data_IF_036942898129
#
_entry.id   IF_036942898129
#
_cell.length_a   1.000
_cell.length_b   1.000
_cell.length_c   1.000
_cell.angle_alpha   90.00
_cell.angle_beta   90.00
_cell.angle_gamma   90.00
#
_symmetry.space_group_name_H-M   'P 1'
#
loop_
_entity.id
_entity.type
_entity.pdbx_description
1 polymer ?
#
# COMPACT_ATOMS: atom_id res chain seq x y z
N UNK A 1 -9.69 84.25 -26.90
CA UNK A 1 -9.03 83.98 -25.76
C UNK A 1 -9.92 83.31 -24.24
N UNK A 2 -11.34 83.89 -24.50
CA UNK A 2 -12.32 83.20 -23.73
C UNK A 2 -12.68 81.79 -24.01
N UNK A 3 -13.06 81.02 -25.36
CA UNK A 3 -13.16 79.96 -25.59
C UNK A 3 -12.68 79.02 -25.97
N UNK A 4 -11.02 79.42 -25.40
CA UNK A 4 -10.17 78.30 -25.51
C UNK A 4 -10.10 77.91 -24.09
N UNK A 5 -10.67 78.51 -22.96
CA UNK A 5 -10.66 78.06 -21.53
C UNK A 5 -11.66 77.30 -21.32
N UNK A 6 -12.75 77.04 -21.95
CA UNK A 6 -14.08 76.07 -21.80
C UNK A 6 -13.66 74.73 -22.33
N UNK A 7 -12.83 74.64 -23.87
CA UNK A 7 -12.53 73.42 -23.97
C UNK A 7 -11.73 73.16 -23.33
N UNK A 8 -10.16 73.15 -22.53
CA UNK A 8 -9.38 72.95 -21.65
C UNK A 8 -10.06 72.71 -20.14
N UNK A 9 -11.24 73.43 -19.93
CA UNK A 9 -11.93 72.76 -18.52
C UNK A 9 -12.53 71.56 -19.37
N UNK A 10 -13.29 71.14 -20.21
CA UNK A 10 -13.95 69.73 -20.32
C UNK A 10 -13.33 68.66 -20.90
N UNK A 11 -12.11 69.14 -21.35
CA UNK A 11 -10.52 68.02 -21.65
C UNK A 11 -10.21 67.18 -20.41
N UNK A 12 -9.96 68.57 -19.83
CA UNK A 12 -9.59 68.02 -18.08
C UNK A 12 -10.37 66.89 -17.36
N UNK A 13 -12.19 67.14 -17.78
CA UNK A 13 -13.05 66.68 -16.30
C UNK A 13 -12.91 64.93 -17.66
N UNK A 14 -13.26 65.23 -18.81
CA UNK A 14 -13.34 64.40 -19.58
C UNK A 14 -12.15 63.41 -19.70
N UNK A 15 -11.02 63.84 -19.44
CA UNK A 15 -9.66 62.69 -18.86
C UNK A 15 -9.77 62.32 -17.07
N UNK A 16 -10.21 62.98 -16.76
CA UNK A 16 -10.46 62.43 -14.95
C UNK A 16 -11.19 61.83 -14.99
N UNK A 17 -12.79 61.37 -15.97
CA UNK A 17 -13.06 60.43 -15.87
C UNK A 17 -13.19 58.94 -16.43
N UNK A 18 -12.46 59.18 -17.32
CA UNK A 18 -11.49 58.09 -18.34
C UNK A 18 -10.71 57.66 -17.40
N UNK A 19 -9.42 58.42 -16.44
CA UNK A 19 -8.77 57.89 -15.75
C UNK A 19 -9.21 56.97 -14.44
N UNK A 20 -10.36 58.07 -14.13
CA UNK A 20 -11.28 57.15 -12.89
C UNK A 20 -12.18 55.81 -13.26
N UNK A 21 -12.44 55.83 -14.57
CA UNK A 21 -13.19 54.57 -14.61
C UNK A 21 -11.96 53.35 -15.32
N UNK A 22 -11.02 53.92 -15.99
CA UNK A 22 -9.72 52.74 -16.26
C UNK A 22 -9.06 52.63 -15.12
N UNK A 23 -8.72 53.13 -13.33
CA UNK A 23 -8.52 53.14 -12.44
C UNK A 23 -9.39 52.06 -11.94
N UNK A 24 -10.84 52.44 -11.77
CA UNK A 24 -11.63 51.54 -11.50
C UNK A 24 -12.01 50.38 -12.21
N UNK A 25 -11.83 50.15 -13.52
CA UNK A 25 -11.76 48.95 -14.00
C UNK A 25 -10.60 48.19 -13.66
N UNK A 26 -9.80 48.85 -13.79
CA UNK A 26 -8.18 47.86 -13.59
C UNK A 26 -8.22 47.60 -12.13
N UNK A 27 -8.94 47.91 -10.99
CA UNK A 27 -9.35 47.69 -9.84
C UNK A 27 -10.21 46.62 -9.50
N UNK A 28 -11.40 46.70 -10.63
CA UNK A 28 -11.95 45.35 -10.62
C UNK A 28 -11.24 44.22 -12.13
N UNK A 29 -10.94 44.56 -12.06
CA UNK A 29 -9.75 43.71 -13.14
C UNK A 29 -8.59 43.14 -13.05
N UNK A 30 -8.11 43.69 -11.59
CA UNK A 30 -7.06 43.26 -11.08
C UNK A 30 -7.44 41.42 -10.96
N UNK A 31 -7.03 40.61 -11.64
CA UNK A 31 -7.66 39.12 -12.17
C UNK A 31 -7.57 38.59 -10.84
N UNK A 32 -8.92 38.01 -10.14
CA UNK A 32 -8.83 37.00 -9.38
C UNK A 32 -7.54 36.02 -9.12
N UNK A 33 -6.47 36.68 -8.48
CA UNK A 33 -5.68 35.63 -8.05
C UNK A 33 -5.96 35.07 -6.92
N UNK A 34 -5.68 34.11 -7.19
CA UNK A 34 -6.00 32.72 -6.07
C UNK A 34 -4.80 31.56 -6.39
N UNK A 35 -4.35 30.75 -4.88
CA UNK A 35 -3.21 29.97 -5.29
C UNK A 35 -4.00 28.66 -5.81
N UNK A 36 -3.19 28.15 -6.56
CA UNK A 36 -3.51 26.68 -6.96
C UNK A 36 -3.15 25.63 -6.13
N UNK A 37 -2.02 26.24 -5.32
CA UNK A 37 -0.91 24.89 -4.61
C UNK A 37 -2.09 24.65 -3.75
N UNK A 38 -1.37 23.62 -2.68
CA UNK A 38 -1.56 23.67 -1.58
C UNK A 38 -1.20 23.89 -0.15
N UNK A 39 -1.91 25.20 -0.04
CA UNK A 39 -1.30 26.19 1.63
C UNK A 39 -2.12 25.78 2.83
N UNK A 40 -2.70 24.77 2.58
CA UNK A 40 -3.73 24.21 3.89
C UNK A 40 -2.60 24.00 5.43
N UNK A 41 -3.46 24.88 6.25
CA UNK A 41 -2.71 24.85 7.35
C UNK A 41 -2.69 23.08 8.07
N UNK A 42 -2.04 22.44 8.10
CA UNK A 42 -2.23 21.18 8.95
C UNK A 42 -1.25 21.11 10.00
N UNK A 43 -2.42 21.03 11.11
CA UNK A 43 -1.84 21.18 12.56
C UNK A 43 -2.08 19.93 13.01
N UNK A 44 -1.58 19.03 14.02
CA UNK A 44 -2.18 17.52 14.72
C UNK A 44 -3.40 18.02 14.90
N UNK A 45 -4.13 18.80 15.66
CA UNK A 45 -5.70 18.94 16.21
C UNK A 45 -6.57 18.92 15.01
N UNK A 46 -6.09 19.86 13.39
CA UNK A 46 -6.98 19.92 12.22
C UNK A 46 -6.64 18.24 11.74
N UNK A 47 -5.75 17.66 11.68
CA UNK A 47 -5.57 16.42 11.58
C UNK A 47 -6.47 14.77 11.94
N UNK A 48 -6.42 15.58 13.26
CA UNK A 48 -7.16 14.38 13.87
C UNK A 48 -8.70 14.92 14.01
N UNK A 49 -9.01 15.84 14.02
CA UNK A 49 -10.50 16.20 13.62
C UNK A 49 -11.27 15.65 12.09
N UNK A 50 -10.12 16.19 11.27
CA UNK A 50 -10.15 15.56 9.81
C UNK A 50 -10.33 14.25 9.68
N UNK A 51 -9.62 13.78 10.70
CA UNK A 51 -9.65 11.90 10.99
C UNK A 51 -10.75 11.44 10.98
N UNK A 52 -11.17 12.12 12.58
CA UNK A 52 -12.33 12.00 13.11
C UNK A 52 -13.70 11.39 12.37
N UNK A 53 -13.77 12.87 11.29
CA UNK A 53 -15.32 13.03 10.22
C UNK A 53 -14.47 12.19 9.15
N UNK A 54 -13.66 12.02 8.45
CA UNK A 54 -13.33 10.93 7.37
C UNK A 54 -13.62 9.50 7.90
N UNK A 55 -13.27 9.30 8.60
CA UNK A 55 -12.92 7.75 9.21
C UNK A 55 -14.53 7.60 9.48
N UNK A 56 -15.46 8.19 10.38
CA UNK A 56 -16.71 8.09 10.12
C UNK A 56 -17.58 7.69 9.30
N UNK A 57 -17.00 8.46 7.72
CA UNK A 57 -17.71 8.95 6.82
C UNK A 57 -17.82 7.56 5.94
N UNK A 58 -16.75 6.77 6.59
CA UNK A 58 -16.05 5.38 5.74
C UNK A 58 -16.64 4.15 6.59
N UNK A 59 -16.45 4.54 7.91
CA UNK A 59 -17.20 3.33 8.75
C UNK A 59 -18.97 3.48 8.29
N UNK A 60 -19.88 4.55 8.32
CA UNK A 60 -20.95 4.25 7.72
C UNK A 60 -21.08 4.06 6.55
N UNK A 61 -20.73 4.21 5.53
CA UNK A 61 -20.71 3.60 3.92
C UNK A 61 -20.50 2.31 4.13
N UNK A 62 -19.32 1.80 5.05
CA UNK A 62 -19.14 0.72 5.20
C UNK A 62 -20.34 -0.65 5.91
N UNK A 63 -21.08 0.25 6.30
CA UNK A 63 -22.54 -0.11 7.08
C UNK A 63 -23.68 -0.18 5.85
N UNK A 64 -23.64 0.50 5.12
CA UNK A 64 -24.94 0.64 4.18
C UNK A 64 -24.50 -0.08 2.97
N UNK A 65 -23.46 -0.48 2.24
CA UNK A 65 -23.01 -1.09 1.64
C UNK A 65 -23.44 -2.39 1.15
N UNK A 66 -23.32 -3.34 1.97
CA UNK A 66 -24.40 -4.70 1.77
C UNK A 66 -25.33 -4.53 0.96
N UNK A 67 -26.49 -3.32 1.57
CA UNK A 67 -27.68 -3.74 1.00
C UNK A 67 -27.77 -2.54 -0.19
N UNK A 68 -27.17 -3.23 -1.08
CA UNK A 68 -27.43 -2.97 -2.78
C UNK A 68 -28.63 -2.83 -3.14
N UNK A 69 -30.00 -2.92 -2.90
CA UNK A 69 -31.08 -2.42 -3.39
C UNK A 69 -31.41 -1.39 -2.83
N UNK A 70 -30.86 -0.58 -1.80
CA UNK A 70 -31.35 1.14 -1.55
C UNK A 70 -30.39 1.82 -2.45
N UNK A 71 -31.68 2.92 -2.62
CA UNK A 71 -31.67 4.22 -3.94
C UNK A 71 -30.23 5.01 -3.16
N UNK A 72 -29.58 4.84 -4.16
CA UNK A 72 -28.44 6.16 -3.97
C UNK A 72 -27.67 6.32 -2.46
N UNK A 73 -26.73 5.59 -2.06
CA UNK A 73 -25.79 5.86 -0.91
C UNK A 73 -25.78 7.47 -0.70
N UNK A 74 -26.07 8.13 0.09
CA UNK A 74 -25.73 8.98 -0.05
C UNK A 74 -24.36 9.19 0.76
N UNK A 75 -23.38 9.57 -0.15
CA UNK A 75 -21.97 9.50 0.08
C UNK A 75 -21.55 10.73 0.57
N UNK A 76 -22.38 11.68 -0.05
CA UNK A 76 -21.92 13.39 0.76
C UNK A 76 -22.70 14.04 1.49
N UNK A 77 -22.08 14.64 2.62
CA UNK A 77 -23.55 15.10 3.40
C UNK A 77 -24.29 15.85 2.32
N UNK A 78 -25.82 16.00 3.24
CA UNK A 78 -26.25 16.90 2.84
C UNK A 78 -26.01 18.32 2.50
N UNK A 79 -26.52 18.72 0.93
CA UNK A 79 -26.22 19.91 0.95
C UNK A 79 -26.95 21.10 1.83
N UNK A 80 -26.51 22.06 2.22
CA UNK A 80 -26.74 23.38 2.98
C UNK A 80 -27.95 24.34 2.06
N UNK A 81 -28.89 24.54 3.22
CA UNK A 81 -30.45 25.63 2.46
C UNK A 81 -29.67 26.43 1.72
N UNK A 82 -29.56 26.94 0.40
CA UNK A 82 -29.22 28.39 -0.07
C UNK A 82 -30.21 29.36 0.64
N UNK A 83 -28.39 29.84 1.60
CA UNK A 83 -29.14 31.23 2.61
C UNK A 83 -28.77 32.67 1.46
N UNK A 84 -29.78 33.30 0.49
CA UNK A 84 -29.61 34.04 0.00
C UNK A 84 -29.04 35.36 1.01
N UNK A 85 -29.40 35.31 2.07
CA UNK A 85 -28.99 36.49 2.93
C UNK A 85 -27.38 37.14 2.96
N UNK A 86 -26.90 35.91 3.24
CA UNK A 86 -25.48 35.70 2.99
C UNK A 86 -24.56 36.30 1.86
N UNK A 87 -25.22 34.99 0.83
CA UNK A 87 -24.43 35.51 -0.91
C UNK A 87 -25.62 36.40 -1.36
N UNK A 88 -25.85 37.55 -1.21
CA UNK A 88 -26.17 38.82 -1.67
C UNK A 88 -24.87 39.22 -2.72
N UNK A 89 -25.69 40.18 -3.83
CA UNK A 89 -24.56 40.38 -4.59
C UNK A 89 -23.52 41.61 -4.33
N UNK A 90 -23.93 42.14 -3.30
CA UNK A 90 -22.45 42.84 -2.37
C UNK A 90 -21.57 41.97 -1.59
N UNK A 91 -22.08 41.00 -1.06
CA UNK A 91 -21.39 39.99 -0.27
C UNK A 91 -20.49 39.34 -0.99
N UNK A 92 -21.18 38.77 -2.11
CA UNK A 92 -20.38 37.59 -3.18
C UNK A 92 -18.97 38.59 -3.93
N UNK A 93 -19.34 39.70 -4.38
CA UNK A 93 -18.34 40.86 -4.81
C UNK A 93 -16.75 40.60 -4.00
N UNK A 94 -17.72 41.26 -2.47
CA UNK A 94 -16.13 41.50 -1.42
C UNK A 94 -15.51 40.17 -0.93
N UNK A 95 -16.52 39.01 -0.53
CA UNK A 95 -16.23 38.11 -0.11
C UNK A 95 -15.85 36.51 -0.01
N UNK A 96 -16.67 36.49 -1.26
CA UNK A 96 -16.55 35.23 -1.73
C UNK A 96 -15.48 35.29 -2.43
N UNK A 97 -14.42 34.37 -2.22
CA UNK A 97 -13.14 33.78 -3.14
C UNK A 97 -13.64 33.23 -4.60
N UNK A 98 -12.82 33.22 -4.88
CA UNK A 98 -13.17 32.90 -7.12
C UNK A 98 -13.61 31.91 -7.28
N UNK A 99 -14.36 31.11 -7.65
CA UNK A 99 -14.92 29.74 -8.12
C UNK A 99 -13.48 28.77 -8.35
N UNK A 100 -12.34 28.97 -8.81
CA UNK A 100 -11.22 28.67 -9.26
C UNK A 100 -10.48 28.30 -7.95
N UNK A 101 -10.59 28.74 -6.94
CA UNK A 101 -10.06 28.47 -5.66
C UNK A 101 -10.74 27.46 -5.12
N UNK A 102 -12.11 27.26 -5.31
CA UNK A 102 -12.85 26.15 -4.65
C UNK A 102 -12.64 24.89 -5.51
N UNK A 103 -12.90 25.03 -6.71
CA UNK A 103 -12.47 24.13 -7.81
C UNK A 103 -11.12 23.06 -7.62
N UNK A 104 -10.19 24.08 -7.51
CA UNK A 104 -8.75 23.64 -6.89
C UNK A 104 -8.57 23.11 -5.59
N UNK A 105 -9.11 23.00 -4.42
CA UNK A 105 -9.20 23.56 -3.49
C UNK A 105 -10.20 21.56 -3.14
N UNK A 106 -10.88 21.80 -4.05
CA UNK A 106 -11.71 20.57 -4.38
C UNK A 106 -11.06 19.69 -5.21
N UNK A 107 -10.55 19.88 -6.23
CA UNK A 107 -9.44 18.41 -6.83
C UNK A 107 -8.36 18.29 -6.24
N UNK A 108 -7.86 18.91 -5.35
CA UNK A 108 -7.09 17.89 -4.55
C UNK A 108 -7.21 16.84 -3.32
N UNK A 109 -8.80 16.93 -3.34
CA UNK A 109 -9.51 15.86 -2.28
C UNK A 109 -10.29 14.69 -3.50
N UNK A 110 -10.29 15.19 -4.68
CA UNK A 110 -11.08 14.01 -5.80
C UNK A 110 -10.13 13.67 -6.80
N UNK A 111 -10.35 11.99 -6.46
CA UNK A 111 -9.34 11.46 -7.32
C UNK A 111 -9.98 10.92 -8.98
N UNK A 112 -8.73 11.20 -9.38
CA UNK A 112 -8.96 11.62 -11.02
C UNK A 112 -10.07 10.49 -11.83
N UNK A 113 -10.68 9.41 -11.04
CA UNK A 113 -11.67 8.97 -11.17
C UNK A 113 -12.75 9.55 -11.13
N UNK A 114 -13.04 10.63 -10.70
CA UNK A 114 -14.79 11.40 -10.02
C UNK A 114 -14.08 12.67 -10.82
N UNK A 115 -14.92 13.23 -11.31
CA UNK A 115 -15.12 14.67 -12.02
C UNK A 115 -16.15 15.32 -11.32
N UNK A 116 -15.84 16.62 -11.62
CA UNK A 116 -16.67 17.62 -10.99
C UNK A 116 -17.00 18.21 -11.82
N UNK A 117 -18.61 17.73 -11.83
CA UNK A 117 -19.64 18.88 -12.62
C UNK A 117 -19.87 20.13 -12.64
N UNK A 118 -20.51 20.06 -10.94
CA UNK A 118 -20.92 21.76 -10.88
C UNK A 118 -20.98 21.79 -9.57
N UNK A 119 -20.17 23.32 -8.88
CA UNK A 119 -19.96 23.51 -7.59
C UNK A 119 -20.80 25.01 -7.80
N UNK A 120 -22.02 25.25 -6.74
CA UNK A 120 -22.87 26.72 -6.22
C UNK A 120 -22.57 26.90 -4.61
N UNK A 121 -22.15 27.90 -4.82
CA UNK A 121 -21.83 28.56 -3.07
C UNK A 121 -23.32 28.38 -2.71
N UNK A 122 -23.55 28.22 -1.51
CA UNK A 122 -24.81 27.91 -0.89
C UNK A 122 -24.98 28.65 0.47
N UNK A 123 -23.80 28.85 0.88
CA UNK A 123 -23.77 29.83 2.38
C UNK A 123 -22.15 31.02 2.59
N UNK A 124 -22.34 31.68 3.03
CA UNK A 124 -20.80 32.18 2.90
C UNK A 124 -21.14 33.02 4.71
N UNK A 125 -19.70 32.48 5.31
CA UNK A 125 -19.67 33.08 6.84
C UNK A 125 -18.64 33.76 6.90
N UNK A 126 -18.22 35.03 7.43
CA UNK A 126 -17.36 35.93 7.48
C UNK A 126 -16.52 35.43 9.09
N UNK A 127 -15.30 34.94 9.24
CA UNK A 127 -14.46 34.62 10.29
C UNK A 127 -13.55 35.89 10.59
N UNK A 128 -13.01 35.55 11.54
CA UNK A 128 -12.29 36.66 12.07
C UNK A 128 -11.04 36.95 11.06
N UNK A 129 -10.25 35.68 10.64
CA UNK A 129 -9.23 35.36 9.71
C UNK A 129 -9.59 34.87 8.19
N UNK A 130 -10.72 35.13 7.87
CA UNK A 130 -11.07 34.86 6.78
C UNK A 130 -12.61 34.27 6.46
N UNK A 131 -12.80 33.08 5.91
CA UNK A 131 -14.25 32.94 5.05
C UNK A 131 -14.50 31.89 4.99
N UNK A 132 -15.51 31.27 5.65
CA UNK A 132 -16.19 29.45 5.61
C UNK A 132 -17.11 29.80 4.14
N UNK A 133 -17.35 28.92 3.10
CA UNK A 133 -18.46 28.49 2.26
C UNK A 133 -18.58 27.47 2.24
N UNK A 134 -20.28 27.23 2.48
CA UNK A 134 -20.73 25.62 2.23
C UNK A 134 -21.13 25.93 0.78
N UNK A 135 -20.51 24.89 -0.43
CA UNK A 135 -21.10 24.58 -1.40
C UNK A 135 -22.08 23.52 -1.80
N UNK A 136 -23.32 23.62 -2.37
CA UNK A 136 -23.72 22.71 -3.46
C UNK A 136 -22.61 21.40 -4.49
N UNK A 137 -22.07 20.66 -4.41
CA UNK A 137 -20.89 19.69 -5.88
C UNK A 137 -22.16 18.88 -6.58
N UNK A 138 -22.08 18.94 -7.63
CA UNK A 138 -22.24 18.02 -8.24
C UNK A 138 -21.40 16.64 -9.06
N UNK A 139 -21.00 15.73 -8.85
CA UNK A 139 -19.91 14.55 -9.30
C UNK A 139 -20.07 13.62 -10.09
N UNK A 140 -19.30 13.13 -10.40
CA UNK A 140 -19.61 11.97 -11.65
C UNK A 140 -18.80 11.10 -11.73
N UNK A 141 -18.98 9.63 -11.69
CA UNK A 141 -17.68 8.33 -11.72
C UNK A 141 -17.48 8.16 -12.71
N UNK A 142 -16.20 7.98 -13.16
CA UNK A 142 -15.51 7.58 -14.52
C UNK A 142 -15.43 6.09 -14.65
N UNK A 143 -15.37 5.96 -13.59
CA UNK A 143 -15.38 4.46 -13.10
C UNK A 143 -15.54 4.06 -11.98
N UNK A 144 -16.10 2.36 -12.17
CA UNK A 144 -16.67 1.91 -10.42
C UNK A 144 -15.68 1.97 -9.02
N UNK A 145 -15.97 2.70 -8.39
CA UNK A 145 -15.51 2.83 -7.24
C UNK A 145 -16.19 1.80 -6.14
N UNK A 146 -15.14 0.60 -5.62
CA UNK A 146 -15.31 -0.18 -4.47
C UNK A 146 -15.07 0.42 -3.28
N UNK A 147 -15.62 -0.22 -1.97
CA UNK A 147 -15.52 -0.61 -0.93
C UNK A 147 -14.59 -1.58 -0.79
N UNK A 148 -13.17 -1.90 -1.08
CA UNK A 148 -12.26 -3.16 -0.50
C UNK A 148 -11.66 -2.95 0.85
N UNK A 149 -12.46 -4.15 1.58
CA UNK A 149 -11.67 -4.49 2.45
C UNK A 149 -10.30 -4.51 2.59
N UNK A 150 -9.51 -4.45 4.06
CA UNK A 150 -8.03 -4.30 4.07
C UNK A 150 -7.85 -5.63 5.01
N UNK A 151 -7.11 -6.42 4.76
CA UNK A 151 -6.88 -7.76 5.11
C UNK A 151 -5.24 -8.22 5.29
N UNK A 152 -4.75 -8.90 6.33
CA UNK A 152 -3.86 -9.36 6.29
C UNK A 152 -3.48 -10.22 4.85
N UNK A 153 -2.22 -10.10 3.90
CA UNK A 153 -2.22 -10.82 3.04
C UNK A 153 -2.42 -12.68 3.47
N UNK A 154 -2.79 -13.75 2.72
CA UNK A 154 -3.08 -14.51 2.94
C UNK A 154 -2.16 -15.79 2.98
N UNK A 155 -1.84 -16.14 3.90
CA UNK A 155 -0.85 -16.87 4.29
C UNK A 155 -1.19 -18.48 4.19
N UNK A 156 -1.17 -19.56 2.83
CA UNK A 156 -1.28 -20.49 2.47
C UNK A 156 -0.91 -21.66 3.29
N UNK A 157 -1.59 -22.46 4.56
CA UNK A 157 -1.15 -23.56 5.58
C UNK A 157 0.17 -24.07 4.94
N UNK A 158 0.16 -24.15 3.69
CA UNK A 158 1.18 -25.07 2.69
C UNK A 158 2.40 -24.36 2.82
N UNK A 159 2.52 -23.25 3.08
CA UNK A 159 3.62 -22.51 3.06
C UNK A 159 4.71 -22.55 3.88
N UNK A 160 6.15 -22.64 3.72
CA UNK A 160 7.08 -23.18 4.69
C UNK A 160 7.22 -21.77 5.65
N UNK A 161 7.97 -22.32 6.79
CA UNK A 161 8.02 -21.21 7.94
C UNK A 161 8.67 -20.07 7.25
N UNK A 162 9.67 -20.27 6.67
CA UNK A 162 10.16 -19.30 6.38
C UNK A 162 9.35 -18.63 5.80
N UNK A 163 8.54 -18.69 4.53
CA UNK A 163 7.77 -17.90 3.84
C UNK A 163 6.42 -17.34 4.96
N UNK A 164 6.15 -17.81 5.59
CA UNK A 164 5.22 -17.40 6.76
C UNK A 164 6.00 -16.05 7.73
N UNK A 165 7.19 -15.95 8.01
CA UNK A 165 7.85 -14.90 8.54
C UNK A 165 7.85 -14.08 7.55
N UNK A 166 8.64 -14.54 6.31
CA UNK A 166 8.61 -13.16 5.26
C UNK A 166 7.37 -12.26 4.95
N UNK A 167 6.32 -13.04 4.66
CA UNK A 167 4.78 -12.40 4.06
C UNK A 167 4.24 -10.95 4.86
N UNK A 168 4.27 -10.87 6.45
CA UNK A 168 4.13 -9.81 6.77
C UNK A 168 5.28 -8.74 6.63
N UNK A 169 6.32 -8.88 6.33
CA UNK A 169 7.05 -7.67 5.63
C UNK A 169 6.86 -7.39 4.49
N UNK A 170 6.04 -7.69 3.58
CA UNK A 170 6.04 -7.54 2.30
C UNK A 170 5.11 -6.15 2.10
N UNK A 171 5.79 -5.71 0.99
CA UNK A 171 4.90 -4.10 0.74
C UNK A 171 4.18 -4.56 -0.72
N UNK A 172 3.13 -4.68 -0.52
CA UNK A 172 2.07 -5.39 -1.52
C UNK A 172 1.35 -4.04 -1.97
N UNK A 173 1.17 -3.14 -1.65
CA UNK A 173 0.59 -1.94 -2.12
C UNK A 173 1.13 -0.34 -1.62
N UNK A 174 1.48 0.67 -2.39
CA UNK A 174 2.33 1.72 -2.08
C UNK A 174 1.39 2.84 -0.43
N UNK A 175 -0.14 2.10 -0.79
CA UNK A 175 -0.82 3.39 0.10
C UNK A 175 -1.09 1.87 1.27
N UNK A 176 -0.55 1.03 1.33
CA UNK A 176 -0.63 0.31 2.25
C UNK A 176 0.66 0.01 3.11
N UNK A 177 -0.29 -0.87 5.03
CA UNK A 177 1.34 -1.09 5.51
C UNK A 177 1.36 -2.43 4.85
N UNK A 178 3.08 -2.67 4.98
CA UNK A 178 3.43 -4.07 4.62
C UNK A 178 2.68 -5.30 5.73
N UNK A 179 2.03 -6.11 4.72
CA UNK A 179 1.55 -7.38 5.02
C UNK A 179 0.03 -7.16 4.91
N UNK A 180 -0.20 -6.26 4.49
CA UNK A 180 -1.85 -6.08 4.33
C UNK A 180 -2.05 -5.68 2.58
N UNK A 181 -3.06 -6.30 2.40
CA UNK A 181 -3.57 -6.23 0.70
C UNK A 181 -5.36 -5.78 0.48
N UNK A 182 -5.61 -5.70 -0.43
CA UNK A 182 -7.06 -5.33 -0.52
C UNK A 182 -7.53 -6.82 -0.32
N UNK A 183 -8.76 -7.21 -0.22
CA UNK A 183 -9.59 -8.06 -0.50
C UNK A 183 -10.31 -7.84 -1.72
N UNK A 184 -10.08 -7.71 -3.17
CA UNK A 184 -10.72 -7.58 -4.05
C UNK A 184 -12.39 -8.43 -4.24
N UNK A 185 -12.46 -9.67 -3.87
CA UNK A 185 -13.15 -10.76 -3.84
C UNK A 185 -14.42 -9.82 -3.03
N UNK A 186 -14.03 -9.43 -2.15
CA UNK A 186 -15.02 -9.19 -1.52
C UNK A 186 -15.04 -7.47 -1.13
N UNK A 187 -15.04 -6.92 -2.06
CA UNK A 187 -15.18 -5.52 -2.62
C UNK A 187 -16.32 -5.30 -3.21
N UNK A 188 -16.94 -4.27 -2.23
CA UNK A 188 -18.57 -3.91 -2.51
C UNK A 188 -18.52 -2.61 -3.83
N UNK A 189 -19.10 -2.62 -4.73
CA UNK A 189 -19.69 -1.43 -5.54
C UNK A 189 -20.27 -0.69 -5.10
N UNK A 190 -20.00 0.76 -4.57
CA UNK A 190 -20.52 1.89 -3.81
C UNK A 190 -20.78 2.95 -4.74
N UNK A 191 -20.35 2.97 -6.07
CA UNK A 191 -20.34 4.53 -7.17
C UNK A 191 -20.20 3.44 -8.21
N UNK A 192 -21.15 2.54 -9.31
CA UNK A 192 -21.04 2.13 -11.00
C UNK A 192 -20.19 3.51 -11.26
N UNK A 193 -19.78 3.30 -12.76
CA UNK A 193 -19.41 3.82 -13.16
C UNK A 193 -20.60 4.78 -14.48
N UNK A 194 -20.34 6.12 -14.24
CA UNK A 194 -21.13 7.07 -14.82
C UNK A 194 -22.16 7.51 -13.75
N UNK A 195 -22.39 7.18 -12.76
CA UNK A 195 -23.26 7.30 -11.44
C UNK A 195 -23.06 8.84 -11.02
N UNK A 196 -23.94 9.78 -11.21
CA UNK A 196 -23.88 11.17 -10.75
C UNK A 196 -24.27 11.56 -9.46
N UNK A 197 -23.61 12.17 -8.60
CA UNK A 197 -24.25 12.17 -7.25
C UNK A 197 -23.81 13.37 -6.53
N UNK A 198 -25.00 13.93 -5.84
CA UNK A 198 -24.33 15.49 -5.24
C UNK A 198 -24.40 15.76 -3.93
N UNK A 199 -24.03 16.82 -3.28
CA UNK A 199 -24.10 17.03 -1.46
C UNK A 199 -23.32 18.22 -1.35
N UNK A 200 -23.48 18.21 -0.06
CA UNK A 200 -22.54 19.49 0.52
C UNK A 200 -21.12 19.23 0.56
N UNK A 201 -20.35 20.33 0.36
CA UNK A 201 -18.66 20.69 0.93
C UNK A 201 -18.07 22.04 1.25
N UNK A 202 -17.50 22.03 2.17
CA UNK A 202 -17.37 23.20 2.62
C UNK A 202 -15.84 23.37 2.56
N UNK A 203 -15.76 24.69 2.36
CA UNK A 203 -14.40 25.36 2.19
C UNK A 203 -14.25 26.35 3.55
N UNK A 204 -13.95 25.33 4.44
CA UNK A 204 -14.01 25.87 5.71
C UNK A 204 -13.07 27.26 6.08
N UNK A 205 -11.70 27.81 5.44
CA UNK A 205 -11.54 28.57 6.00
C UNK A 205 -10.94 29.04 4.71
N UNK A 206 -10.53 30.08 4.18
CA UNK A 206 -10.36 31.00 3.13
C UNK A 206 -10.37 32.40 3.38
N UNK A 207 -8.79 32.95 2.87
CA UNK A 207 -8.40 34.24 3.47
C UNK A 207 -7.54 34.74 2.17
N UNK A 208 -7.46 36.31 2.42
CA UNK A 208 -6.45 36.93 1.46
C UNK A 208 -5.12 36.89 1.99
N UNK A 209 -4.00 36.39 1.64
CA UNK A 209 -2.60 36.22 1.73
C UNK A 209 -1.76 37.05 0.55
N UNK A 210 -0.99 38.00 0.89
CA UNK A 210 -0.52 38.92 -0.03
C UNK A 210 -1.23 39.62 -1.24
N UNK A 211 -2.66 39.63 -0.84
CA UNK A 211 -3.45 40.21 -2.20
C UNK A 211 -4.17 38.96 -2.92
N UNK A 212 -3.41 37.57 -2.25
CA UNK A 212 -4.03 36.41 -3.20
C UNK A 212 -5.14 36.06 -2.31
N UNK A 213 -6.04 35.52 -3.17
CA UNK A 213 -6.96 34.55 -2.44
C UNK A 213 -6.09 32.77 -1.83
N UNK A 214 -6.20 32.44 -0.74
CA UNK A 214 -5.71 31.14 -0.91
C UNK A 214 -6.57 30.15 0.34
N UNK A 215 -6.42 28.84 -0.15
CA UNK A 215 -7.69 27.43 0.67
C UNK A 215 -6.65 27.21 1.78
N UNK A 216 -7.10 27.63 3.14
CA UNK A 216 -6.11 27.24 4.18
C UNK A 216 -7.07 26.13 4.81
N UNK A 217 -8.31 25.95 4.88
CA UNK A 217 -8.56 24.76 5.26
C UNK A 217 -10.03 24.09 4.24
N UNK A 218 -10.43 22.82 3.94
CA UNK A 218 -11.47 22.29 3.62
C UNK A 218 -11.61 20.73 3.89
N UNK A 219 -13.20 20.56 3.92
CA UNK A 219 -13.52 18.83 4.51
C UNK A 219 -12.85 18.37 3.47
N UNK A 220 -12.71 17.30 4.03
CA UNK A 220 -12.31 15.94 3.19
C UNK A 220 -13.77 15.22 3.14
N UNK A 221 -13.58 14.28 1.48
CA UNK A 221 -14.40 13.62 0.95
C UNK A 221 -14.03 12.20 1.35
N UNK A 222 -15.10 11.28 1.47
CA UNK A 222 -14.96 10.07 1.51
C UNK A 222 -14.09 9.58 0.93
N UNK A 223 -14.07 9.44 -0.11
CA UNK A 223 -13.09 9.41 -1.22
C UNK A 223 -11.48 10.01 -1.48
N UNK A 224 -11.17 11.11 -0.12
CA UNK A 224 -10.06 11.41 -0.55
C UNK A 224 -9.18 10.67 -0.11
N UNK A 225 -8.19 10.60 -0.69
CA UNK A 225 -6.63 9.66 -0.80
C UNK A 225 -5.62 10.74 0.28
N UNK A 226 -5.48 10.11 1.41
CA UNK A 226 -4.58 10.40 2.27
C UNK A 226 -3.76 9.24 2.70
N UNK A 227 -2.36 8.55 2.02
CA UNK A 227 -1.89 7.53 2.77
C UNK A 227 -1.99 7.59 4.15
N UNK A 228 -1.94 8.78 4.86
CA UNK A 228 -1.34 8.72 6.25
C UNK A 228 -2.71 8.74 7.02
N UNK A 229 -3.78 8.81 6.61
CA UNK A 229 -5.38 8.67 7.48
C UNK A 229 -5.52 7.49 6.88
N UNK A 230 -5.37 6.93 6.04
CA UNK A 230 -6.02 5.27 5.75
C UNK A 230 -4.81 4.79 5.92
N UNK A 231 -3.66 4.84 6.49
CA UNK A 231 -2.75 3.64 7.51
C UNK A 231 -2.67 3.55 8.94
N UNK A 232 -3.23 5.16 9.68
CA UNK A 232 -3.99 4.92 10.86
C UNK A 232 -5.14 4.00 10.67
N UNK A 233 -6.20 4.64 9.56
CA UNK A 233 -7.47 3.60 10.10
C UNK A 233 -7.10 2.38 9.45
N UNK A 234 -6.23 1.75 8.31
CA UNK A 234 -5.99 0.39 8.24
C UNK A 234 -5.70 -0.44 9.67
N UNK A 235 -4.61 0.60 10.48
CA UNK A 235 -3.84 0.25 11.86
C UNK A 235 -4.90 -0.11 12.50
N UNK A 236 -6.18 0.13 12.76
CA UNK A 236 -7.60 -0.16 13.88
C UNK A 236 -7.77 -0.80 13.63
N UNK A 237 -7.51 -2.06 15.02
CA UNK A 237 -8.20 -3.64 14.80
C UNK A 237 -9.38 -3.54 14.97
N UNK A 238 -10.47 -3.13 14.01
CA UNK A 238 -11.57 -3.37 13.76
C UNK A 238 -12.63 -4.69 13.23
N UNK A 239 -13.54 -5.13 13.96
CA UNK A 239 -14.70 -6.15 13.05
C UNK A 239 -15.91 -5.21 12.91
N UNK A 240 -16.03 -5.50 11.06
CA UNK A 240 -15.44 -6.11 10.47
C UNK A 240 -14.38 -5.19 10.02
N UNK A 241 -13.43 -5.59 9.36
CA UNK A 241 -11.96 -5.56 8.72
C UNK A 241 -12.01 -4.02 7.93
N UNK A 242 -10.98 -2.98 8.39
CA UNK A 242 -11.07 -1.54 7.66
C UNK A 242 -11.54 -2.00 6.24
N UNK A 243 -12.38 -0.48 5.75
CA UNK A 243 -12.29 -1.00 4.33
C UNK A 243 -12.16 0.84 3.79
N UNK A 244 -11.38 0.40 2.40
CA UNK A 244 -11.35 1.59 1.76
C UNK A 244 -12.07 2.08 0.37
N UNK A 245 -12.03 3.21 0.06
CA UNK A 245 -12.68 3.08 -1.32
C UNK A 245 -11.70 3.54 -2.23
N UNK A 246 -11.66 2.34 -3.42
CA UNK A 246 -10.83 2.16 -4.68
C UNK A 246 -11.34 1.80 -6.00
N UNK A 247 -10.57 2.66 -7.05
CA UNK A 247 -11.09 2.50 -8.42
C UNK A 247 -11.38 0.78 -8.33
N UNK A 248 -11.70 0.51 -9.78
CA UNK A 248 -11.79 -0.91 -9.72
C UNK A 248 -10.46 -1.20 -10.70
N UNK A 249 -10.15 -0.06 -11.92
CA UNK A 249 -8.52 -0.15 -12.21
C UNK A 249 -7.66 -0.25 -11.34
N UNK A 250 -7.71 0.58 -9.60
CA UNK A 250 -6.31 0.44 -8.71
C UNK A 250 -6.66 -0.88 -8.03
N UNK A 251 -8.07 -1.41 -8.06
CA UNK A 251 -8.10 -2.85 -7.27
C UNK A 251 -7.15 -4.21 -8.27
N UNK A 252 -7.62 -3.85 -9.12
CA UNK A 252 -6.64 -5.02 -10.69
C UNK A 252 -5.52 -4.84 -10.64
N UNK A 253 -4.92 -3.30 -10.76
CA UNK A 253 -3.60 -3.37 -11.12
C UNK A 253 -2.91 -3.78 -9.50
N UNK A 254 -3.47 -3.63 -8.16
CA UNK A 254 -3.65 -3.99 -6.66
C UNK A 254 -2.81 -5.05 -7.08
N UNK A 255 -3.73 -6.23 -7.31
CA UNK A 255 -3.85 -7.57 -7.15
C UNK A 255 -2.86 -8.17 -8.21
N UNK A 256 -2.93 -7.55 -9.88
CA UNK A 256 -1.38 -7.66 -10.32
C UNK A 256 -0.51 -7.32 -9.77
N UNK A 257 -0.16 -6.40 -8.56
CA UNK A 257 1.01 -5.99 -7.92
C UNK A 257 1.54 -7.49 -7.14
N UNK A 258 0.38 -7.55 -6.25
CA UNK A 258 -0.02 -8.15 -5.37
C UNK A 258 1.22 -9.85 -5.76
N UNK A 259 0.83 -10.28 -6.87
CA UNK A 259 1.05 -11.45 -7.42
C UNK A 259 2.06 -11.90 -7.77
N UNK A 260 2.83 -10.16 -8.52
CA UNK A 260 4.26 -9.88 -8.83
C UNK A 260 5.00 -10.13 -7.69
N UNK A 261 4.53 -9.87 -6.56
CA UNK A 261 5.20 -9.57 -5.28
C UNK A 261 5.38 -11.32 -4.70
N UNK A 262 4.29 -11.89 -4.42
CA UNK A 262 4.63 -13.13 -4.25
C UNK A 262 5.29 -14.09 -4.59
N UNK A 263 5.29 -13.92 -6.06
CA UNK A 263 6.16 -14.44 -7.29
C UNK A 263 7.65 -13.96 -6.77
N UNK A 264 8.09 -13.28 -6.67
CA UNK A 264 9.16 -12.46 -6.79
C UNK A 264 10.04 -13.06 -5.49
N UNK A 265 8.90 -12.97 -4.16
CA UNK A 265 9.44 -13.62 -3.00
C UNK A 265 9.53 -15.02 -3.20
N UNK A 266 8.73 -15.88 -3.88
CA UNK A 266 8.84 -17.29 -4.14
C UNK A 266 9.96 -17.62 -4.76
N UNK A 267 10.40 -17.08 -5.83
CA UNK A 267 11.85 -16.83 -6.60
C UNK A 267 12.94 -16.72 -6.17
N UNK A 268 12.60 -15.71 -4.87
CA UNK A 268 14.12 -15.43 -3.99
C UNK A 268 14.51 -16.63 -3.10
N UNK A 269 13.59 -16.88 -2.44
CA UNK A 269 13.30 -18.17 -1.62
C UNK A 269 13.89 -19.45 -2.56
N UNK A 270 13.13 -19.51 -3.33
CA UNK A 270 13.58 -20.62 -4.00
C UNK A 270 14.99 -20.59 -4.48
N UNK A 271 15.89 -19.45 -5.23
CA UNK A 271 16.74 -19.26 -5.46
C UNK A 271 17.99 -19.53 -4.03
N UNK A 272 17.73 -18.89 -2.79
CA UNK A 272 18.48 -19.12 -1.32
C UNK A 272 18.02 -20.89 -1.63
N UNK A 273 17.50 -21.49 -1.86
CA UNK A 273 17.65 -23.21 -1.71
C UNK A 273 18.28 -23.76 -2.62
N UNK A 274 18.50 -23.18 -3.90
CA UNK A 274 19.18 -23.70 -4.87
C UNK A 274 20.58 -23.03 -4.18
N UNK A 275 21.27 -22.11 -3.97
CA UNK A 275 22.28 -21.47 -3.27
C UNK A 275 23.10 -22.68 -2.81
N UNK A 276 22.20 -22.68 -1.16
CA UNK A 276 22.61 -23.27 -0.01
C UNK A 276 22.87 -25.34 -0.90
N UNK A 277 21.97 -25.82 -1.45
CA UNK A 277 22.24 -26.85 -2.39
C UNK A 277 23.69 -26.62 -2.67
N UNK A 278 24.17 -25.90 -3.57
CA UNK A 278 25.21 -25.92 -4.27
C UNK A 278 26.69 -25.89 -3.43
N UNK A 279 26.48 -24.99 -2.26
CA UNK A 279 27.31 -24.72 -1.04
C UNK A 279 27.42 -25.82 -0.31
N UNK A 280 26.57 -26.77 -0.21
CA UNK A 280 26.54 -28.28 0.27
C UNK A 280 26.52 -28.72 -0.14
N UNK A 281 26.90 -29.02 -1.55
CA UNK A 281 27.42 -29.90 -2.48
C UNK A 281 29.13 -29.31 -2.51
N UNK A 282 29.67 -28.62 -2.51
CA UNK A 282 31.01 -27.74 -2.72
C UNK A 282 31.40 -28.62 -0.97
N UNK A 283 31.09 -28.54 -0.14
CA UNK A 283 31.60 -28.79 1.19
C UNK A 283 31.83 -30.81 1.37
N UNK A 284 30.56 -31.35 0.69
CA UNK A 284 30.49 -32.33 0.55
C UNK A 284 31.87 -32.84 -0.45
N UNK A 285 32.21 -31.61 -1.25
CA UNK A 285 33.07 -32.65 -2.65
C UNK A 285 34.87 -32.54 -1.55
N UNK A 286 34.61 -31.76 -0.38
CA UNK A 286 36.13 -31.60 0.24
C UNK A 286 35.90 -32.50 1.48
N UNK A 287 34.93 -33.77 1.77
CA UNK A 287 34.33 -34.32 2.98
C UNK A 287 35.34 -36.21 2.44
N UNK A 288 35.80 -36.41 3.32
CA UNK A 288 36.76 -37.73 3.33
C UNK A 288 35.66 -39.00 2.63
N UNK A 289 36.46 -39.26 0.96
CA UNK A 289 35.82 -40.03 0.11
C UNK A 289 35.60 -41.09 1.18
N UNK A 290 34.11 -42.14 0.67
CA UNK A 290 34.36 -43.37 1.55
C UNK A 290 35.38 -44.00 0.66
N UNK A 291 35.68 -45.07 1.07
CA UNK A 291 36.66 -45.98 0.58
C UNK A 291 35.83 -46.40 -0.33
N UNK A 292 36.41 -46.20 -2.06
CA UNK A 292 35.77 -47.24 -2.83
C UNK A 292 36.11 -48.64 -2.58
N UNK A 293 34.89 -49.20 -2.14
CA UNK A 293 34.53 -50.91 -1.86
C UNK A 293 35.30 -51.00 -3.12
N UNK A 294 36.57 -51.62 -3.42
CA UNK A 294 37.10 -52.29 -4.68
C UNK A 294 35.77 -53.33 -5.01
N UNK A 295 35.12 -53.60 -5.58
CA UNK A 295 34.20 -54.70 -5.79
C UNK A 295 35.56 -56.01 -6.23
N UNK A 296 34.96 -56.68 -5.31
CA UNK A 296 35.61 -58.49 -5.29
C UNK A 296 35.22 -58.55 -6.82
N UNK A 297 36.03 -58.74 -7.56
CA UNK A 297 36.58 -59.45 -8.78
C UNK A 297 35.95 -60.66 -8.38
N UNK A 298 34.75 -61.27 -8.43
CA UNK A 298 34.88 -62.86 -8.75
C UNK A 298 34.33 -62.62 -9.71
N UNK A 299 34.79 -63.11 -10.97
CA UNK A 299 34.34 -63.51 -12.38
C UNK A 299 33.52 -64.72 -12.26
N UNK A 300 32.24 -64.30 -12.58
CA UNK A 300 31.75 -65.81 -13.46
C UNK A 300 30.58 -64.75 -13.80
N UNK A 301 30.33 -64.69 -15.19
CA UNK A 301 29.51 -63.76 -15.94
C UNK A 301 27.89 -63.46 -15.68
N UNK A 302 27.17 -62.65 -15.45
CA UNK A 302 25.70 -62.50 -15.78
C UNK A 302 25.92 -60.94 -15.50
N UNK A 303 25.18 -60.22 -16.60
CA UNK A 303 24.80 -59.22 -16.69
C UNK A 303 24.61 -57.66 -15.89
N UNK A 304 25.02 -56.91 -15.67
CA UNK A 304 24.84 -55.86 -14.96
C UNK A 304 23.20 -55.10 -14.94
N UNK A 305 22.75 -55.37 -13.35
CA UNK A 305 21.41 -54.63 -13.23
C UNK A 305 21.79 -53.32 -12.52
N UNK A 306 21.80 -52.20 -12.82
CA UNK A 306 21.95 -51.05 -12.46
C UNK A 306 20.87 -50.28 -11.93
N UNK A 307 19.91 -50.88 -11.07
CA UNK A 307 18.55 -50.70 -11.03
C UNK A 307 17.86 -50.34 -9.77
N UNK A 308 18.86 -51.13 -8.88
CA UNK A 308 18.11 -51.57 -7.50
C UNK A 308 19.14 -50.73 -6.25
N UNK A 309 19.56 -49.79 -6.26
CA UNK A 309 20.24 -48.68 -5.39
C UNK A 309 19.03 -48.02 -4.72
N UNK A 310 17.67 -47.48 -5.40
CA UNK A 310 17.04 -46.51 -5.46
C UNK A 310 16.14 -46.19 -5.18
N UNK A 311 15.42 -47.16 -4.34
CA UNK A 311 13.64 -46.94 -4.12
C UNK A 311 13.56 -47.05 -2.55
N UNK A 312 14.22 -47.31 -1.73
CA UNK A 312 14.34 -47.86 -0.30
C UNK A 312 14.72 -46.30 0.75
N UNK A 313 15.22 -45.51 0.27
CA UNK A 313 15.44 -44.14 1.27
C UNK A 313 14.54 -43.33 2.00
N UNK A 314 13.18 -43.17 1.00
CA UNK A 314 12.41 -42.14 1.74
C UNK A 314 11.39 -42.22 3.43
N UNK A 315 10.87 -43.30 3.44
CA UNK A 315 10.50 -43.57 4.62
C UNK A 315 11.23 -43.28 6.27
N UNK A 316 12.42 -44.20 6.32
CA UNK A 316 13.11 -43.48 7.34
C UNK A 316 13.50 -42.56 7.62
N UNK A 317 13.56 -41.41 7.12
CA UNK A 317 14.28 -39.60 7.19
C UNK A 317 13.05 -38.84 7.75
N UNK A 318 12.44 -39.30 8.07
CA UNK A 318 11.15 -38.70 8.62
C UNK A 318 11.01 -38.92 10.59
N UNK A 319 11.22 -39.46 10.57
CA UNK A 319 11.23 -40.50 12.35
C UNK A 319 12.32 -39.36 13.19
N UNK A 320 13.27 -39.45 12.75
CA UNK A 320 14.31 -39.02 13.59
C UNK A 320 14.46 -37.58 13.73
N UNK A 321 13.81 -36.26 12.53
CA UNK A 321 13.30 -35.03 12.79
C UNK A 321 12.87 -34.66 13.91
N UNK A 322 11.83 -35.42 13.93
CA UNK A 322 10.81 -34.89 14.86
C UNK A 322 10.60 -35.08 16.72
N UNK A 323 12.05 -35.67 16.80
CA UNK A 323 11.65 -36.55 18.19
C UNK A 323 12.83 -35.31 18.84
N UNK A 324 13.46 -34.19 18.16
CA UNK A 324 14.91 -33.82 18.73
C UNK A 324 14.89 -32.30 18.89
N UNK A 325 13.62 -31.58 18.70
CA UNK A 325 13.39 -29.99 18.99
C UNK A 325 11.83 -29.41 18.84
N UNK A 326 11.22 -29.10 19.71
CA UNK A 326 9.65 -28.76 19.61
C UNK A 326 9.55 -27.91 18.53
N UNK A 327 8.18 -27.69 18.53
CA UNK A 327 7.92 -26.39 17.74
C UNK A 327 8.56 -26.25 16.48
N UNK A 328 9.53 -25.24 16.60
CA UNK A 328 10.38 -24.44 15.41
C UNK A 328 11.63 -25.54 14.80
N UNK A 329 11.52 -26.41 15.60
CA UNK A 329 13.08 -27.66 15.00
C UNK A 329 12.76 -28.96 13.91
N UNK A 330 10.96 -28.95 14.00
CA UNK A 330 10.85 -29.99 12.93
C UNK A 330 10.30 -29.59 11.82
N UNK A 331 10.16 -28.14 11.50
CA UNK A 331 10.11 -27.77 9.80
C UNK A 331 11.82 -27.42 9.69
N UNK A 332 12.31 -27.48 9.94
CA UNK A 332 14.22 -27.29 9.26
C UNK A 332 14.57 -29.15 9.37
N UNK A 333 14.09 -29.89 10.38
CA UNK A 333 14.67 -31.25 10.38
C UNK A 333 13.44 -32.11 9.22
N UNK A 334 12.70 -31.25 8.59
CA UNK A 334 12.16 -32.14 7.42
C UNK A 334 12.56 -32.48 5.89
N UNK A 335 13.15 -30.80 5.74
CA UNK A 335 13.95 -30.56 4.71
C UNK A 335 15.24 -31.01 4.91
N UNK A 336 16.01 -30.59 5.69
CA UNK A 336 16.52 -31.49 5.72
C UNK A 336 16.99 -33.23 5.94
N UNK A 337 15.85 -33.92 6.47
CA UNK A 337 15.74 -35.05 6.73
C UNK A 337 15.31 -35.93 5.64
N UNK A 338 14.43 -35.23 4.39
CA UNK A 338 13.88 -35.84 3.16
C UNK A 338 15.41 -35.99 2.43
N UNK A 339 16.56 -34.82 2.78
CA UNK A 339 17.44 -35.43 2.04
C UNK A 339 18.80 -36.30 2.52
N UNK A 340 18.59 -36.53 3.48
CA UNK A 340 19.85 -37.55 4.21
C UNK A 340 19.03 -38.84 4.00
N UNK A 341 17.86 -39.75 3.75
CA UNK A 341 17.55 -40.83 3.80
C UNK A 341 18.24 -41.71 2.85
N UNK A 342 18.17 -41.06 1.86
CA UNK A 342 18.65 -41.35 0.30
C UNK A 342 20.08 -42.10 0.38
N UNK A 343 20.81 -42.36 0.90
CA UNK A 343 22.31 -42.44 0.84
C UNK A 343 22.87 -43.88 2.33
N UNK A 344 21.74 -43.99 2.86
CA UNK A 344 21.95 -45.31 3.87
C UNK A 344 21.97 -46.59 3.53
N UNK A 345 22.01 -47.54 2.23
CA UNK A 345 21.34 -48.42 2.21
C UNK A 345 22.32 -49.95 1.70
N UNK A 346 22.51 -50.69 2.47
CA UNK A 346 22.87 -52.12 2.24
C UNK A 346 24.86 -52.18 2.17
N UNK A 347 25.70 -52.36 3.67
CA UNK A 347 26.59 -53.40 3.48
C UNK A 347 26.81 -54.55 4.61
N UNK A 348 26.80 -55.15 4.08
CA UNK A 348 26.81 -56.69 5.20
C UNK A 348 28.21 -57.15 5.15
N UNK A 349 28.72 -57.69 6.74
CA UNK A 349 30.01 -57.90 7.42
C UNK A 349 31.01 -59.04 7.64
N UNK A 350 31.93 -58.61 7.89
CA UNK A 350 32.57 -59.79 7.87
C UNK A 350 33.54 -59.28 9.19
N UNK A 351 33.94 -59.74 10.35
CA UNK A 351 34.26 -59.38 11.70
C UNK A 351 35.60 -58.72 12.46
N UNK A 352 36.67 -58.89 11.42
CA UNK A 352 37.74 -58.23 11.51
C UNK A 352 37.66 -56.46 10.80
N UNK A 353 37.51 -56.44 9.85
CA UNK A 353 37.37 -55.23 8.94
C UNK A 353 36.14 -54.42 9.56
N UNK A 354 35.84 -54.97 10.59
CA UNK A 354 34.14 -54.21 11.08
C UNK A 354 34.72 -53.19 12.49
N UNK A 355 35.82 -53.20 12.73
CA UNK A 355 35.97 -52.16 13.69
C UNK A 355 36.87 -50.68 12.84
N UNK A 356 37.78 -51.18 11.95
CA UNK A 356 38.08 -50.33 11.24
C UNK A 356 37.55 -49.77 10.61
N UNK A 357 36.33 -50.02 9.57
CA UNK A 357 34.84 -49.92 8.71
C UNK A 357 33.93 -49.01 10.06
N UNK A 358 34.17 -49.20 11.02
CA UNK A 358 33.05 -48.88 11.89
C UNK A 358 33.29 -47.28 12.57
N UNK A 359 35.19 -47.18 12.78
CA UNK A 359 35.65 -46.13 12.89
C UNK A 359 35.68 -44.92 11.92
N UNK A 360 35.86 -45.53 10.59
CA UNK A 360 35.83 -44.54 9.50
C UNK A 360 34.10 -44.04 9.36
N UNK A 361 33.48 -44.87 9.63
CA UNK A 361 32.02 -44.47 9.80
C UNK A 361 31.61 -43.46 10.71
N UNK A 362 31.94 -43.88 11.70
CA UNK A 362 31.65 -42.86 12.77
C UNK A 362 32.42 -41.50 12.65
N UNK A 363 34.15 -41.80 11.92
CA UNK A 363 34.77 -40.08 11.65
C UNK A 363 34.11 -39.59 10.21
N UNK A 364 32.98 -40.31 9.42
CA UNK A 364 32.46 -39.66 8.16
C UNK A 364 30.87 -39.15 9.02
N UNK A 365 30.30 -40.02 9.86
CA UNK A 365 29.34 -39.36 10.63
C UNK A 365 29.26 -37.79 11.05
N UNK A 366 30.58 -37.73 11.71
CA UNK A 366 30.79 -36.65 12.47
C UNK A 366 30.85 -35.63 11.47
N UNK A 367 32.41 -35.79 10.68
CA UNK A 367 32.81 -34.34 9.26
C UNK A 367 30.95 -34.00 8.40
N UNK A 368 30.45 -35.52 8.21
CA UNK A 368 28.90 -34.83 7.76
C UNK A 368 27.89 -34.34 8.27
N UNK A 369 27.99 -34.36 9.83
CA UNK A 369 27.22 -33.40 10.69
C UNK A 369 27.76 -31.96 10.99
N UNK A 370 29.28 -31.95 10.75
CA UNK A 370 29.69 -30.76 10.58
C UNK A 370 29.20 -30.11 9.54
N UNK A 371 29.38 -30.46 8.69
CA UNK A 371 29.02 -29.99 7.23
C UNK A 371 27.47 -29.21 7.01
N UNK A 372 26.58 -30.48 7.90
CA UNK A 372 24.92 -30.22 8.08
C UNK A 372 25.32 -28.80 8.91
N UNK A 373 25.80 -28.82 9.91
CA UNK A 373 25.54 -27.71 10.46
C UNK A 373 25.58 -26.44 9.98
N UNK A 374 26.93 -26.37 9.33
CA UNK A 374 27.75 -24.99 8.34
C UNK A 374 26.72 -24.72 6.98
N UNK A 375 25.65 -25.76 6.83
CA UNK A 375 24.69 -25.79 5.53
C UNK A 375 23.53 -25.40 6.51
N UNK A 376 23.42 -24.89 7.58
CA UNK A 376 22.00 -24.97 8.46
C UNK A 376 22.41 -23.61 8.56
N UNK A 377 23.98 -22.68 9.11
CA UNK A 377 24.15 -21.76 9.80
C UNK A 377 23.65 -20.91 8.36
N UNK A 378 24.48 -21.20 7.08
CA UNK A 378 24.52 -20.28 6.09
C UNK A 378 23.12 -20.67 5.63
N UNK A 379 22.50 -21.43 4.76
CA UNK A 379 20.91 -21.11 4.99
C UNK A 379 20.34 -19.63 5.56
N UNK A 380 20.38 -20.14 7.39
CA UNK A 380 19.93 -19.25 8.23
C UNK A 380 20.09 -17.79 7.86
N UNK A 381 21.61 -17.37 7.76
CA UNK A 381 22.16 -16.40 7.34
C UNK A 381 21.39 -15.53 6.07
N UNK A 382 21.22 -16.59 4.89
CA UNK A 382 20.78 -15.89 3.81
C UNK A 382 19.42 -15.80 4.18
N UNK A 383 18.73 -16.26 4.46
CA UNK A 383 17.35 -16.06 5.38
C UNK A 383 17.17 -14.39 6.16
N UNK A 384 18.18 -14.61 7.13
CA UNK A 384 17.89 -13.42 7.62
C UNK A 384 18.50 -12.27 6.94
N UNK A 385 19.20 -11.97 6.01
CA UNK A 385 19.79 -11.13 4.96
C UNK A 385 18.67 -10.69 3.97
N UNK A 386 18.13 -12.11 3.50
CA UNK A 386 16.65 -11.30 2.78
C UNK A 386 15.67 -11.07 4.01
N UNK A 387 15.20 -11.29 4.65
CA UNK A 387 14.30 -10.65 6.04
C UNK A 387 14.46 -9.86 6.21
N UNK A 388 15.90 -9.32 6.34
CA UNK A 388 16.63 -7.77 6.67
C UNK A 388 16.36 -6.83 5.24
N UNK A 389 16.11 -7.04 4.35
CA UNK A 389 16.07 -6.43 3.23
C UNK A 389 14.38 -6.20 3.35
N UNK A 390 13.66 -6.71 3.39
CA UNK A 390 12.34 -6.17 3.42
C UNK A 390 11.70 -5.67 4.48
N UNK A 391 12.49 -5.78 5.61
CA UNK A 391 12.65 -5.26 6.73
C UNK A 391 12.82 -3.82 6.42
N UNK A 392 13.86 -3.47 5.55
CA UNK A 392 14.28 -2.21 5.37
C UNK A 392 13.15 -1.55 4.47
N UNK A 393 12.57 -2.11 3.47
CA UNK A 393 11.94 -2.03 2.55
C UNK A 393 10.40 -1.13 3.27
N UNK A 394 9.70 -2.39 4.14
CA UNK A 394 8.74 -2.01 5.41
C UNK A 394 8.90 -0.74 6.01
N UNK A 395 10.31 -0.58 6.89
CA UNK A 395 10.44 0.44 7.50
C UNK A 395 10.43 1.86 6.85
N UNK A 396 11.02 1.67 5.60
CA UNK A 396 10.49 2.86 4.70
C UNK A 396 9.85 3.28 4.01
N UNK A 397 8.37 2.55 3.62
CA UNK A 397 7.33 2.27 3.51
C UNK A 397 6.39 3.07 4.40
N UNK A 398 6.48 2.48 5.69
CA UNK A 398 5.62 3.13 6.71
C UNK A 398 5.98 4.31 7.42
N UNK A 399 7.44 4.49 6.90
CA UNK A 399 8.04 6.25 7.23
C UNK A 399 7.41 7.13 6.26
N UNK A 400 6.87 6.56 4.86
CA UNK A 400 6.24 7.37 3.52
C UNK A 400 4.79 7.71 3.98
N UNK A 401 4.29 6.39 4.65
CA UNK A 401 2.73 6.43 5.00
C UNK A 401 2.59 7.44 6.60
N UNK A 402 3.86 7.66 7.11
CA UNK A 402 3.67 8.24 8.32
C UNK A 402 3.96 9.77 8.19
N UNK A 403 4.03 10.42 7.08
CA UNK A 403 4.44 11.59 6.37
C UNK A 403 2.92 11.69 6.13
N UNK A 404 2.52 13.07 6.62
CA UNK A 404 1.43 13.72 5.37
C UNK A 404 1.40 14.20 4.64
N UNK A 405 2.62 13.90 3.09
CA UNK A 405 2.88 14.17 2.81
C UNK A 405 1.78 14.73 1.52
N UNK A 406 1.30 15.43 0.80
CA UNK A 406 0.84 15.68 0.10
C UNK A 406 1.41 14.81 -1.31
N UNK A 407 0.63 13.43 -1.94
CA UNK A 407 1.28 14.06 -3.60
C UNK A 407 0.69 14.69 -4.05
N UNK A 408 1.41 15.17 -5.78
CA UNK A 408 1.38 15.99 -6.03
C UNK A 408 0.33 16.74 -7.18
#
# INVERSE_FOLDING_TARGET
LRSWRTWVTWAAVAVLILTLTTLTFALLFQGSFYSKNDDETRSPQILQADYARWSSLLRDLARLAPDSNQPALSILPPAVSLDKSTLGPWQRWRHLPPEGLARSALARRTPQQIELLEIEPRRLRIEEDGVSIDYAITLRTKEDILLAPVVPAPVSKQLSADHQRVVPKIVYAYDLPPGKVFDYAAANNVLPAGTTFQGGWTLRRAARVSGRWVALQADLLPFTRIPALESIFVRESTTPPPALLRSRGELENSDAKRRAATQSVEDRLESIRLDVKQYRAQLLSSAPSAAKSKGIGAGSGVPTSAGIGMVGGAATGASIGAMAGGGDGAAIGAGAGALAGALIGAIIANSEQEKRIEQEKAARRAAVSAIEREVVEYQRKLIRDFENELQQESTKQESTLARPNPTN
#
